data_IF_661049532684
#
_entry.id   IF_661049532684
#
_cell.length_a   1.000
_cell.length_b   1.000
_cell.length_c   1.000
_cell.angle_alpha   90.00
_cell.angle_beta   90.00
_cell.angle_gamma   90.00
#
_symmetry.space_group_name_H-M   'P 1'
#
loop_
_entity.id
_entity.type
_entity.pdbx_description
1 polymer ?
#
# COMPACT_ATOMS: atom_id res chain seq x y z
N UNK A 1 1.71 -15.60 1.18
CA UNK A 1 2.78 -15.62 1.96
C UNK A 1 2.21 -15.28 3.05
N UNK A 2 3.38 -15.69 4.01
CA UNK A 2 3.22 -15.53 5.75
C UNK A 2 4.38 -15.04 5.88
N UNK A 3 4.34 -13.99 7.04
CA UNK A 3 5.48 -13.07 7.51
C UNK A 3 6.28 -14.09 8.13
N UNK A 4 6.48 -15.27 9.11
CA UNK A 4 7.45 -16.30 9.47
C UNK A 4 8.15 -16.62 8.20
N UNK A 5 8.28 -16.72 7.19
CA UNK A 5 8.77 -17.10 5.67
C UNK A 5 10.04 -16.98 5.93
N UNK A 6 10.87 -17.09 5.63
CA UNK A 6 12.10 -16.86 5.88
C UNK A 6 13.13 -17.00 4.70
N UNK A 7 12.47 -17.51 3.69
CA UNK A 7 13.03 -17.99 2.12
C UNK A 7 13.19 -16.96 1.20
N UNK A 8 14.00 -15.82 1.08
CA UNK A 8 14.35 -14.57 0.50
C UNK A 8 14.04 -14.79 -1.05
N UNK A 9 14.05 -15.90 -1.55
CA UNK A 9 13.77 -16.05 -3.09
C UNK A 9 12.02 -15.58 -3.19
N UNK A 10 11.49 -16.56 -2.09
CA UNK A 10 10.14 -16.03 -2.15
C UNK A 10 9.54 -14.39 -1.50
N UNK A 11 10.34 -14.10 -0.98
CA UNK A 11 10.25 -12.63 -1.19
C UNK A 11 10.58 -11.64 -2.09
N UNK A 12 11.59 -12.05 -2.68
CA UNK A 12 12.06 -11.62 -4.06
C UNK A 12 10.96 -11.96 -5.30
N UNK A 13 10.77 -12.70 -5.09
CA UNK A 13 10.11 -13.21 -6.39
C UNK A 13 8.56 -12.69 -6.36
N UNK A 14 8.06 -12.17 -4.61
CA UNK A 14 6.79 -11.73 -4.54
C UNK A 14 6.88 -10.44 -5.09
N UNK A 15 7.89 -9.72 -4.65
CA UNK A 15 8.07 -8.28 -4.99
C UNK A 15 8.40 -8.12 -6.34
N UNK A 16 9.28 -8.88 -6.93
CA UNK A 16 9.01 -7.92 -8.20
C UNK A 16 8.23 -8.81 -9.40
N UNK A 17 7.12 -9.99 -8.71
CA UNK A 17 5.87 -9.86 -9.37
C UNK A 17 4.82 -8.71 -9.08
N UNK A 18 5.21 -7.64 -8.32
CA UNK A 18 4.75 -6.83 -8.13
C UNK A 18 3.93 -5.40 -9.17
N UNK A 19 5.16 -5.31 -9.86
CA UNK A 19 4.01 -4.33 -11.42
C UNK A 19 3.42 -5.33 -12.02
N UNK A 20 3.41 -6.46 -12.45
CA UNK A 20 2.72 -7.81 -13.03
C UNK A 20 1.19 -7.54 -11.99
N UNK A 21 1.26 -7.24 -10.74
CA UNK A 21 -0.26 -7.55 -10.36
C UNK A 21 -0.89 -5.74 -10.29
N UNK A 22 -0.23 -5.09 -10.40
CA UNK A 22 -0.51 -3.88 -11.04
C UNK A 22 -1.02 -3.50 -12.36
N UNK A 23 -0.70 -4.15 -13.28
CA UNK A 23 -1.00 -4.18 -14.35
C UNK A 23 -2.32 -5.08 -14.76
N UNK A 24 -2.26 -6.29 -14.09
CA UNK A 24 -3.42 -7.11 -13.68
C UNK A 24 -5.00 -6.77 -13.35
N UNK A 25 -4.55 -5.38 -12.08
CA UNK A 25 -5.45 -4.63 -11.69
C UNK A 25 -6.15 -3.94 -12.22
N UNK A 26 -5.16 -3.37 -13.29
CA UNK A 26 -5.63 -1.50 -13.72
C UNK A 26 -6.71 -2.23 -14.91
N UNK A 27 -6.88 -3.36 -15.19
CA UNK A 27 -8.13 -3.90 -16.18
C UNK A 27 -9.28 -3.21 -15.60
N UNK A 28 -9.69 -3.11 -14.61
CA UNK A 28 -10.84 -2.55 -13.44
C UNK A 28 -10.69 -1.95 -12.92
N UNK A 29 -9.30 -1.18 -12.60
CA UNK A 29 -9.01 -0.46 -11.86
C UNK A 29 -8.45 0.88 -12.64
N UNK A 30 -8.97 1.80 -13.40
CA UNK A 30 -8.50 3.09 -15.12
C UNK A 30 -7.15 3.94 -13.72
N UNK A 31 -6.34 3.99 -14.32
CA UNK A 31 -5.21 4.96 -14.07
C UNK A 31 -4.22 4.55 -12.89
N UNK A 32 -4.47 3.00 -11.76
CA UNK A 32 -3.53 2.59 -11.33
C UNK A 32 -2.20 2.49 -12.02
N UNK A 33 -2.34 2.14 -13.13
CA UNK A 33 -0.57 2.21 -13.14
C UNK A 33 0.05 3.47 -13.16
N UNK A 34 -0.19 4.70 -13.36
CA UNK A 34 0.00 6.45 -13.68
C UNK A 34 0.14 6.59 -12.14
N UNK A 35 -1.18 5.99 -11.51
CA UNK A 35 -1.11 6.69 -9.80
C UNK A 35 0.07 5.98 -8.87
N UNK A 36 0.23 4.32 -9.31
CA UNK A 36 1.50 3.68 -8.55
C UNK A 36 3.01 4.29 -8.78
N UNK A 37 2.92 4.48 -9.96
CA UNK A 37 4.47 5.21 -10.64
C UNK A 37 4.43 6.59 -10.15
N UNK A 38 3.31 7.28 -10.10
CA UNK A 38 3.48 8.82 -9.29
C UNK A 38 3.80 8.19 -7.85
N UNK A 39 3.09 7.28 -6.89
CA UNK A 39 3.28 7.22 -5.36
C UNK A 39 4.70 6.42 -5.37
N UNK A 40 5.26 5.70 -6.20
CA UNK A 40 6.51 5.20 -5.76
C UNK A 40 7.49 5.90 -6.37
N UNK A 41 7.75 6.59 -7.27
CA UNK A 41 8.20 7.17 -8.31
C UNK A 41 8.68 8.45 -8.23
N UNK A 42 7.75 8.73 -8.68
CA UNK A 42 7.72 10.56 -8.90
C UNK A 42 7.58 11.29 -7.08
N UNK A 43 7.09 10.92 -6.32
CA UNK A 43 6.58 11.27 -5.21
C UNK A 43 7.53 11.64 -4.02
N UNK A 44 8.58 10.37 -3.72
CA UNK A 44 9.48 10.18 -3.13
C UNK A 44 10.23 11.08 -3.29
N UNK A 45 10.77 11.39 -5.12
CA UNK A 45 11.68 12.24 -5.48
C UNK A 45 11.29 14.02 -5.66
N UNK A 46 10.37 14.01 -5.39
CA UNK A 46 9.66 15.60 -5.33
C UNK A 46 9.89 15.97 -3.78
N UNK A 47 9.62 14.97 -2.96
CA UNK A 47 9.40 15.45 -1.32
C UNK A 47 11.02 15.45 -0.76
N UNK A 48 11.97 14.29 -1.87
CA UNK A 48 13.34 14.58 -1.08
C UNK A 48 14.35 15.99 -1.95
N UNK A 49 13.62 16.07 -3.08
CA UNK A 49 14.50 17.74 -3.73
C UNK A 49 13.84 18.67 -2.96
N UNK A 50 12.58 18.38 -2.21
CA UNK A 50 13.00 20.08 -0.63
C UNK A 50 13.89 20.03 0.43
N UNK A 51 14.77 18.93 0.54
CA UNK A 51 15.61 18.97 1.64
C UNK A 51 15.99 20.29 1.54
N UNK A 52 16.41 20.86 2.76
CA UNK A 52 16.03 20.49 4.40
C UNK A 52 15.05 20.52 4.96
N UNK A 53 13.99 21.02 4.50
CA UNK A 53 12.84 21.16 4.41
C UNK A 53 11.74 20.49 3.81
N UNK A 54 11.76 18.87 4.18
CA UNK A 54 10.67 18.39 2.66
C UNK A 54 9.04 18.70 3.71
N UNK A 55 8.28 18.60 2.65
CA UNK A 55 7.00 18.72 2.61
C UNK A 55 6.16 18.27 1.39
N UNK A 56 4.93 18.00 1.53
CA UNK A 56 4.06 17.29 0.97
C UNK A 56 2.84 18.82 0.15
N UNK A 57 2.76 19.20 -0.77
CA UNK A 57 1.71 19.86 -1.05
C UNK A 57 0.14 19.25 -1.30
N UNK A 58 -1.02 19.88 -1.50
CA UNK A 58 -2.57 19.65 -1.29
C UNK A 58 -2.53 18.41 -2.29
N UNK A 59 -1.96 18.77 -3.30
CA UNK A 59 -2.04 18.31 -5.21
C UNK A 59 -1.67 17.04 -4.91
N UNK A 60 -0.49 16.85 -4.67
CA UNK A 60 0.47 15.46 -4.09
C UNK A 60 -0.42 14.54 -3.01
N UNK A 61 -1.04 15.35 -2.25
CA UNK A 61 -1.88 14.70 -0.79
C UNK A 61 -2.90 14.06 -1.31
N UNK A 62 -3.57 14.57 -2.68
CA UNK A 62 -4.83 14.10 -3.68
C UNK A 62 -4.66 13.14 -4.15
N UNK A 63 -3.20 12.92 -4.90
CA UNK A 63 -2.54 12.00 -5.94
C UNK A 63 -2.38 10.95 -4.79
N UNK A 64 -1.89 10.94 -4.16
CA UNK A 64 -1.77 9.52 -3.39
C UNK A 64 -3.01 9.19 -2.59
N UNK A 65 -3.90 10.21 -2.19
CA UNK A 65 -5.02 9.47 -1.69
C UNK A 65 -5.80 8.52 -2.92
N UNK A 66 -5.83 9.20 -4.03
CA UNK A 66 -6.95 9.02 -5.01
C UNK A 66 -5.70 7.12 -5.67
N UNK A 67 -4.11 7.30 -5.29
CA UNK A 67 -3.70 6.05 -5.25
C UNK A 67 -3.51 5.05 -4.53
N UNK A 68 -3.69 5.27 -3.55
CA UNK A 68 -4.44 4.69 -2.00
C UNK A 68 -5.74 3.94 -2.16
N UNK A 69 -6.43 4.85 -2.50
CA UNK A 69 -8.20 4.05 -2.57
C UNK A 69 -8.40 3.15 -3.65
N UNK A 70 -7.85 3.28 -4.65
CA UNK A 70 -7.69 2.70 -5.85
C UNK A 70 -7.09 1.50 -5.72
N UNK A 71 -5.88 1.23 -5.20
CA UNK A 71 -5.10 0.11 -4.81
C UNK A 71 -5.47 -1.23 -3.75
N UNK A 72 -6.01 -0.04 -2.93
CA UNK A 72 -7.01 -0.86 -1.92
C UNK A 72 -8.82 -0.67 -1.77
N UNK A 73 -8.98 -0.40 -0.48
CA UNK A 73 -10.57 -0.29 -0.42
C UNK A 73 -11.26 1.40 -0.88
N UNK A 74 -11.65 1.27 -1.54
CA UNK A 74 -12.39 2.45 -2.61
C UNK A 74 -13.31 3.25 -1.34
N UNK A 75 -13.57 4.23 -0.72
CA UNK A 75 -13.71 5.35 -0.32
C UNK A 75 -14.22 7.02 -0.11
N UNK A 76 -14.62 7.12 -1.31
CA UNK A 76 -14.38 8.64 -2.15
C UNK A 76 -14.88 9.67 -1.59
N UNK A 77 -15.13 9.53 -0.18
CA UNK A 77 -15.59 10.84 0.74
C UNK A 77 -14.24 11.00 1.11
N UNK A 78 -13.37 10.38 1.07
CA UNK A 78 -11.90 10.87 1.58
C UNK A 78 -11.36 11.84 0.95
N UNK A 79 -11.70 11.65 -0.51
CA UNK A 79 -11.06 12.41 -1.53
C UNK A 79 -11.46 14.16 -1.19
N UNK A 80 -13.15 14.08 -1.26
CA UNK A 80 -13.43 15.50 -0.75
C UNK A 80 -13.12 16.10 0.35
N UNK A 81 -12.73 15.21 1.24
CA UNK A 81 -12.00 15.82 2.33
C UNK A 81 -10.74 16.61 2.39
N UNK A 82 -9.66 15.38 1.18
CA UNK A 82 -8.33 15.87 0.94
C UNK A 82 -8.35 16.86 0.08
N UNK A 83 -9.42 17.30 -0.60
CA UNK A 83 -9.35 17.97 -2.33
C UNK A 83 -9.61 19.50 -1.14
N UNK A 84 -10.37 19.69 0.10
CA UNK A 84 -10.96 21.11 0.73
C UNK A 84 -9.30 21.53 1.73
N UNK A 85 -8.68 20.90 1.84
CA UNK A 85 -7.41 21.06 2.49
C UNK A 85 -6.84 22.06 1.68
N UNK A 86 -5.98 23.08 3.20
CA UNK A 86 -5.45 24.59 3.01
C UNK A 86 -3.97 23.86 2.55
N UNK A 87 -3.36 24.47 1.23
CA UNK A 87 -2.31 24.17 0.87
C UNK A 87 -0.90 24.54 2.09
N UNK A 88 -0.90 25.64 3.07
CA UNK A 88 -0.25 25.69 3.63
C UNK A 88 -0.25 24.59 4.95
N UNK A 89 -1.57 24.52 5.79
CA UNK A 89 -1.90 23.18 6.65
C UNK A 89 -1.41 22.07 6.27
N UNK A 90 -1.67 21.40 5.18
CA UNK A 90 -0.92 20.02 4.81
C UNK A 90 1.14 20.42 4.62
N UNK A 91 1.73 21.42 3.81
CA UNK A 91 2.94 21.57 4.18
C UNK A 91 3.06 21.51 5.68
N UNK A 92 2.49 22.75 6.83
CA UNK A 92 3.10 22.61 8.16
C UNK A 92 3.07 20.95 9.02
N UNK A 93 1.84 20.08 8.31
CA UNK A 93 1.74 19.09 8.93
C UNK A 93 2.86 18.05 8.55
N UNK A 94 2.43 18.24 7.03
CA UNK A 94 4.10 17.09 6.26
C UNK A 94 5.42 17.28 7.20
N UNK A 95 6.17 18.61 7.15
CA UNK A 95 7.35 19.07 7.57
C UNK A 95 7.35 19.31 9.11
N UNK A 96 6.07 18.82 9.82
CA UNK A 96 6.58 18.61 11.25
C UNK A 96 6.57 16.87 11.60
N UNK A 97 5.81 15.92 10.93
CA UNK A 97 6.11 14.92 10.72
C UNK A 97 7.29 14.42 9.97
N UNK A 98 8.34 14.91 8.68
CA UNK A 98 9.17 14.35 8.24
C UNK A 98 10.28 14.86 9.35
N UNK A 99 10.39 16.10 10.18
CA UNK A 99 11.15 15.97 11.18
C UNK A 99 11.12 15.58 12.11
N UNK A 100 10.01 14.84 12.74
CA UNK A 100 10.70 13.89 13.91
C UNK A 100 10.82 12.70 13.77
N UNK A 101 11.49 12.31 12.39
CA UNK A 101 12.33 11.17 12.09
C UNK A 101 13.61 11.44 11.56
N UNK A 102 14.12 9.99 12.03
CA UNK A 102 13.86 9.12 12.43
C UNK A 102 13.43 8.50 13.99
N UNK A 103 13.46 9.81 14.74
CA UNK A 103 13.70 9.36 16.22
C UNK A 103 12.46 9.11 16.86
N UNK A 104 11.06 9.83 16.26
CA UNK A 104 9.49 9.61 16.84
C UNK A 104 8.07 9.26 15.73
N UNK A 105 8.09 8.11 15.53
CA UNK A 105 7.48 7.12 14.34
C UNK A 105 5.78 8.50 14.88
N UNK A 106 5.70 7.89 16.23
CA UNK A 106 4.51 8.01 16.50
C UNK A 106 4.14 9.33 16.26
N UNK A 107 4.80 9.97 17.15
CA UNK A 107 4.89 11.73 16.55
C UNK A 107 4.41 12.04 15.30
N UNK A 108 5.24 10.99 14.19
CA UNK A 108 5.44 11.80 12.78
C UNK A 108 3.91 11.51 12.23
N UNK A 109 3.02 10.19 12.69
CA UNK A 109 1.80 9.94 12.75
C UNK A 109 0.79 11.26 13.25
N UNK A 110 1.00 11.36 14.16
CA UNK A 110 0.24 12.26 15.10
C UNK A 110 0.17 13.56 14.42
N UNK A 111 1.24 14.55 13.49
CA UNK A 111 1.32 15.72 13.53
C UNK A 111 0.59 15.27 11.73
N UNK A 112 0.49 14.05 11.07
CA UNK A 112 -0.57 13.99 9.75
C UNK A 112 -2.18 13.91 10.30
N UNK A 113 -1.90 12.91 11.35
CA UNK A 113 -3.82 13.06 11.42
C UNK A 113 -4.51 13.86 12.24
N UNK A 114 -3.76 15.29 12.22
CA UNK A 114 -4.65 16.66 12.14
C UNK A 114 -5.47 16.97 10.67
N UNK A 115 -4.99 16.54 9.94
CA UNK A 115 -5.49 16.33 8.86
C UNK A 115 -6.66 16.07 8.63
N UNK A 116 -7.49 16.78 8.17
CA UNK A 116 -9.07 15.59 7.94
C UNK A 116 -8.67 15.04 6.64
N UNK A 117 -9.15 13.75 6.90
CA UNK A 117 -9.18 12.95 6.53
C UNK A 117 -8.28 12.14 5.91
N UNK A 118 -7.01 12.55 6.55
CA UNK A 118 -5.82 11.71 7.03
C UNK A 118 -6.34 11.03 8.92
N UNK A 119 -6.07 9.73 8.31
CA UNK A 119 -5.50 8.69 9.42
C UNK A 119 -4.65 8.15 9.79
N UNK A 120 -4.07 6.87 10.55
CA UNK A 120 -3.19 6.58 10.85
C UNK A 120 -2.84 5.62 9.19
N UNK A 121 -3.83 4.64 8.60
CA UNK A 121 -3.34 4.20 7.45
C UNK A 121 -3.00 5.55 6.38
N UNK A 122 -3.58 6.51 5.97
CA UNK A 122 -2.92 7.50 4.95
C UNK A 122 -1.72 7.81 5.97
N UNK A 123 -2.13 8.91 6.94
CA UNK A 123 -0.37 9.00 7.32
C UNK A 123 0.79 8.28 6.95
N UNK A 124 0.46 6.97 7.46
CA UNK A 124 1.87 5.78 7.11
C UNK A 124 2.20 5.85 5.69
N UNK A 125 0.88 5.95 4.39
CA UNK A 125 1.57 6.12 3.10
C UNK A 125 2.53 6.94 3.09
N UNK A 126 1.99 8.90 3.68
CA UNK A 126 3.05 9.92 3.02
C UNK A 126 4.48 9.37 4.33
N UNK A 127 4.44 9.10 5.08
CA UNK A 127 5.84 8.75 5.91
C UNK A 127 6.13 7.77 4.67
N UNK A 128 5.69 6.84 4.17
CA UNK A 128 6.59 5.35 3.65
C UNK A 128 7.31 5.62 2.18
N UNK A 129 6.14 7.22 1.78
CA UNK A 129 6.65 7.91 0.16
C UNK A 129 8.04 8.29 0.73
N UNK A 130 8.43 8.88 2.11
CA UNK A 130 9.59 9.79 2.41
C UNK A 130 10.57 8.97 2.94
N UNK A 131 10.35 8.05 4.41
CA UNK A 131 11.11 6.91 4.42
C UNK A 131 10.86 5.50 5.01
N UNK A 132 10.95 4.92 3.18
CA UNK A 132 10.45 3.70 3.31
C UNK A 132 11.23 2.59 3.91
N UNK A 133 12.32 2.73 4.47
CA UNK A 133 12.86 2.32 5.60
C UNK A 133 12.57 1.91 7.21
N UNK A 134 11.71 3.06 7.19
CA UNK A 134 11.15 2.71 9.03
C UNK A 134 9.66 2.96 8.93
N UNK A 135 8.84 3.39 7.82
CA UNK A 135 7.77 4.10 7.97
C UNK A 135 6.63 3.08 6.53
N UNK A 136 6.78 1.69 6.90
CA UNK A 136 6.07 0.91 5.64
C UNK A 136 4.53 1.33 5.41
N UNK A 137 3.83 1.04 4.56
CA UNK A 137 2.40 1.59 4.58
C UNK A 137 1.32 0.54 5.12
N UNK A 138 0.43 1.02 5.83
CA UNK A 138 -0.63 0.36 6.92
C UNK A 138 -1.46 -0.33 5.63
N UNK A 139 -0.94 -1.30 5.42
CA UNK A 139 -1.82 -1.97 3.83
C UNK A 139 -2.61 -3.10 4.95
N UNK A 140 -4.07 -3.48 4.01
CA UNK A 140 -4.73 -4.43 4.88
C UNK A 140 -4.08 -5.77 4.91
N UNK A 141 -3.49 -6.51 3.94
CA UNK A 141 -2.74 -7.19 3.13
C UNK A 141 -1.39 -7.32 4.40
N UNK A 142 -0.26 -6.25 4.64
CA UNK A 142 0.15 -6.30 5.99
C UNK A 142 0.10 -6.40 7.42
N UNK A 143 -1.09 -5.69 7.46
CA UNK A 143 -2.02 -5.93 8.57
C UNK A 143 -2.27 -7.29 9.04
N UNK A 144 -3.11 -7.90 7.99
CA UNK A 144 -3.60 -9.36 8.11
C UNK A 144 -2.17 -10.39 8.28
N UNK A 145 -0.95 -10.19 7.58
CA UNK A 145 0.12 -10.72 7.94
C UNK A 145 0.55 -10.71 9.56
N UNK A 146 0.48 -9.82 10.03
CA UNK A 146 1.44 -9.03 10.94
C UNK A 146 -0.07 -9.09 12.50
N UNK A 147 -0.90 -9.19 11.91
CA UNK A 147 -1.99 -9.11 13.23
C UNK A 147 -2.89 -10.16 12.77
N UNK A 148 -3.37 -10.72 11.72
CA UNK A 148 -4.51 -11.65 11.58
C UNK A 148 -5.47 -10.90 11.46
N UNK A 149 -6.77 -11.37 11.44
CA UNK A 149 -8.29 -10.52 10.68
C UNK A 149 -8.55 -9.37 11.54
N UNK A 150 -8.08 -8.60 12.10
CA UNK A 150 -7.89 -7.23 13.08
C UNK A 150 -8.09 -6.28 12.00
N UNK A 151 -9.32 -5.61 11.93
CA UNK A 151 -9.21 -4.37 11.20
C UNK A 151 -9.09 -2.96 11.88
N UNK A 152 -8.50 -3.28 13.06
CA UNK A 152 -7.82 -1.89 13.93
C UNK A 152 -6.98 -1.00 13.25
N UNK A 153 -7.30 -0.01 12.51
CA UNK A 153 -6.29 0.68 12.11
C UNK A 153 -5.97 1.85 13.04
N UNK A 154 -5.83 1.81 14.29
CA UNK A 154 -5.17 3.12 15.56
C UNK A 154 -3.50 2.69 15.19
N UNK A 155 -3.09 3.66 16.11
CA UNK A 155 -1.94 4.09 15.67
C UNK A 155 -1.21 3.04 16.68
N UNK A 156 -1.62 2.69 17.51
CA UNK A 156 -0.52 1.56 18.00
C UNK A 156 -0.52 0.14 17.46
N UNK A 157 -1.40 -0.18 16.32
CA UNK A 157 -1.84 -1.21 15.41
C UNK A 157 -0.27 -0.65 14.35
N UNK A 158 -0.48 0.23 14.77
CA UNK A 158 0.85 0.92 13.17
C UNK A 158 2.05 1.14 13.47
N UNK A 159 2.13 1.43 15.17
CA UNK A 159 3.68 0.99 15.58
C UNK A 159 4.12 -0.58 15.65
N UNK A 160 3.47 -1.30 15.49
CA UNK A 160 3.52 -2.44 15.86
C UNK A 160 3.81 -3.30 15.10
N UNK A 161 3.10 -2.91 13.58
CA UNK A 161 3.11 -3.31 12.19
C UNK A 161 4.51 -2.99 11.65
N UNK A 162 5.03 -1.56 11.55
CA UNK A 162 6.17 -0.92 11.58
C UNK A 162 7.24 -1.67 12.02
N UNK A 163 7.59 -1.97 13.43
CA UNK A 163 8.34 -2.99 14.03
C UNK A 163 8.77 -3.91 12.91
N UNK A 164 7.40 -5.03 13.12
CA UNK A 164 7.35 -6.23 12.66
C UNK A 164 7.94 -5.91 11.57
N UNK A 165 7.79 -5.54 10.53
CA UNK A 165 8.21 -5.19 8.75
C UNK A 165 9.72 -4.77 9.05
N UNK A 166 9.92 -3.78 10.37
CA UNK A 166 11.55 -3.34 10.24
C UNK A 166 12.40 -4.47 10.00
N UNK A 167 11.80 -5.41 11.29
CA UNK A 167 12.62 -6.98 11.71
C UNK A 167 12.75 -7.61 10.47
N UNK A 168 11.44 -7.38 10.17
CA UNK A 168 11.44 -8.68 8.54
C UNK A 168 12.51 -8.58 7.85
N UNK A 169 12.37 -6.70 7.48
CA UNK A 169 13.40 -6.42 6.48
C UNK A 169 14.94 -6.61 6.83
N UNK A 170 15.42 -6.31 8.16
CA UNK A 170 16.63 -6.44 8.57
C UNK A 170 16.71 -8.17 8.25
N UNK A 171 16.05 -8.98 8.72
CA UNK A 171 15.98 -10.37 8.93
C UNK A 171 16.41 -10.81 7.14
N UNK A 172 15.91 -10.68 6.35
CA UNK A 172 15.83 -10.55 5.07
C UNK A 172 16.93 -10.24 4.28
N UNK A 173 17.69 -9.09 4.84
CA UNK A 173 18.66 -8.35 4.05
C UNK A 173 20.42 -9.24 4.21
N UNK A 174 20.89 -8.84 3.51
CA UNK A 174 22.49 -9.38 3.56
C UNK A 174 23.75 -8.33 2.79
N UNK A 175 24.69 -8.68 2.62
CA UNK A 175 25.57 -7.76 1.98
C UNK A 175 25.33 -7.24 0.42
N UNK A 176 24.81 -8.61 -0.01
CA UNK A 176 24.53 -8.06 -1.16
C UNK A 176 23.20 -7.53 -1.53
N UNK A 177 22.10 -7.60 -0.72
CA UNK A 177 20.53 -6.82 -0.64
C UNK A 177 20.25 -6.43 0.53
N UNK A 178 19.53 -5.34 0.00
CA UNK A 178 18.91 -4.66 1.06
C UNK A 178 17.09 -4.98 0.83
N UNK A 179 16.65 -5.17 2.15
CA UNK A 179 15.11 -4.94 2.04
C UNK A 179 15.00 -3.90 3.17
N UNK A 180 13.82 -2.72 2.40
CA UNK A 180 13.26 -1.90 3.23
C UNK A 180 11.93 -2.26 3.88
N UNK A 181 11.59 -1.57 4.85
CA UNK A 181 10.64 -2.15 5.29
C UNK A 181 9.21 -1.85 4.74
N UNK A 182 9.05 -1.06 3.30
CA UNK A 182 8.54 -0.72 2.79
C UNK A 182 8.17 -1.95 0.87
N UNK A 183 9.54 -2.71 1.18
CA UNK A 183 9.24 -3.65 0.26
C UNK A 183 8.84 -4.68 1.00
N UNK A 184 8.94 -4.94 2.29
CA UNK A 184 7.96 -6.06 2.91
C UNK A 184 6.76 -6.43 2.63
N UNK A 185 5.73 -4.79 2.89
CA UNK A 185 5.01 -4.54 2.30
C UNK A 185 4.45 -4.72 1.18
N UNK A 186 5.51 -4.45 0.32
CA UNK A 186 4.69 -4.73 -1.01
C UNK A 186 5.16 -6.25 -1.73
N UNK A 187 6.27 -7.18 -0.98
CA UNK A 187 5.64 -8.08 -1.10
C UNK A 187 4.40 -9.00 -0.43
N UNK A 188 4.57 -8.96 0.61
CA UNK A 188 2.48 -9.14 1.20
C UNK A 188 1.77 -8.40 0.25
N UNK A 189 1.97 -7.65 0.28
CA UNK A 189 0.28 -7.23 -0.97
C UNK A 189 0.29 -7.98 -1.69
N UNK A 190 2.27 -7.71 -2.85
CA UNK A 190 2.22 -8.50 -4.40
C UNK A 190 1.25 -10.12 -3.97
N UNK A 191 2.11 -10.87 -3.11
CA UNK A 191 1.64 -12.52 -2.57
C UNK A 191 -0.17 -12.69 -2.57
N UNK A 192 -0.36 -11.78 -1.91
CA UNK A 192 -2.13 -11.76 -1.61
C UNK A 192 -2.80 -11.07 -2.64
N UNK A 193 -2.80 -10.15 -3.00
CA UNK A 193 -3.08 -9.70 -4.55
C UNK A 193 -2.78 -11.05 -5.85
N UNK A 194 -1.76 -11.57 -5.93
CA UNK A 194 -1.59 -13.06 -6.79
C UNK A 194 -2.44 -14.02 -6.14
N UNK A 195 -2.82 -13.99 -5.02
CA UNK A 195 -3.63 -15.11 -4.56
C UNK A 195 -5.23 -14.43 -4.81
N UNK A 196 -5.38 -14.00 -4.76
CA UNK A 196 -6.69 -13.39 -5.38
C UNK A 196 -7.10 -13.57 -6.53
N UNK A 197 -6.22 -13.05 -7.68
CA UNK A 197 -6.35 -12.97 -8.81
C UNK A 197 -6.14 -14.72 -9.66
N UNK A 198 -5.49 -15.38 -8.69
CA UNK A 198 -5.72 -16.94 -9.20
C UNK A 198 -6.89 -17.17 -8.77
N UNK A 199 -7.33 -17.49 -7.40
CA UNK A 199 -8.80 -17.03 -6.94
C UNK A 199 -10.03 -16.85 -7.98
N UNK A 200 -9.79 -15.88 -8.11
CA UNK A 200 -10.96 -15.18 -8.92
C UNK A 200 -10.96 -15.87 -10.60
N UNK A 201 -9.82 -16.17 -11.07
CA UNK A 201 -9.64 -17.09 -12.51
C UNK A 201 -10.10 -18.73 -12.49
N UNK A 202 -9.88 -19.11 -11.31
CA UNK A 202 -10.57 -20.72 -11.26
C UNK A 202 -11.98 -20.65 -10.56
N UNK A 203 -12.72 -19.59 -10.61
CA UNK A 203 -14.29 -19.42 -9.94
C UNK A 203 -14.57 -19.32 -11.74
N UNK A 204 -14.09 -18.51 -12.06
CA UNK A 204 -14.82 -18.27 -13.64
C UNK A 204 -14.79 -19.55 -14.88
N UNK A 205 -13.61 -19.69 -14.70
CA UNK A 205 -13.63 -21.30 -15.49
C UNK A 205 -14.16 -21.97 -15.06
N UNK A 206 -15.09 -22.23 -13.91
CA UNK A 206 -16.02 -23.43 -13.16
C UNK A 206 -17.72 -22.94 -13.70
N UNK A 207 -17.78 -21.83 -13.38
CA UNK A 207 -18.79 -21.26 -13.92
C UNK A 207 -19.32 -21.04 -15.26
N UNK A 208 -18.00 -21.49 -16.51
CA UNK A 208 -18.41 -21.40 -17.55
C UNK A 208 -18.64 -23.09 -18.33
N UNK A 209 -17.45 -23.95 -17.38
CA UNK A 209 -18.10 -25.28 -17.39
C UNK A 209 -19.53 -25.70 -16.99
N UNK A 210 -19.83 -24.73 -16.78
CA UNK A 210 -21.40 -25.11 -15.90
C UNK A 210 -22.38 -25.12 -16.80
N UNK A 211 -21.84 -23.95 -17.32
CA UNK A 211 -23.29 -23.54 -18.40
C UNK A 211 -23.11 -23.86 -19.70
N UNK A 212 -21.79 -24.80 -20.14
CA UNK A 212 -21.97 -25.71 -21.44
C UNK A 212 -22.75 -27.00 -21.16
N UNK A 213 -23.08 -27.33 -20.22
CA UNK A 213 -23.31 -29.08 -19.47
C UNK A 213 -24.73 -28.76 -20.15
N UNK A 214 -25.75 -28.01 -19.84
CA UNK A 214 -27.07 -27.95 -19.98
C UNK A 214 -27.75 -27.43 -21.49
N UNK A 215 -27.44 -27.37 -22.54
CA UNK A 215 -27.97 -27.50 -23.83
C UNK A 215 -27.95 -28.73 -24.56
N UNK A 216 -28.56 -29.35 -23.61
CA UNK A 216 -29.28 -31.29 -24.55
C UNK A 216 -30.27 -30.95 -25.77
N UNK A 217 -30.11 -31.12 -26.76
CA UNK A 217 -31.11 -31.42 -27.96
C UNK A 217 -31.90 -31.85 -27.72
N UNK A 218 -32.91 -31.04 -28.37
CA UNK A 218 -34.49 -31.46 -28.62
C UNK A 218 -34.38 -31.61 -29.96
N UNK A 219 -34.51 -33.00 -30.17
CA UNK A 219 -34.29 -33.70 -31.75
C UNK A 219 -35.86 -33.52 -31.98
N UNK A 220 -36.11 -32.81 -33.37
CA UNK A 220 -37.14 -32.70 -34.14
C UNK A 220 -37.33 -34.11 -34.86
N UNK A 221 -38.84 -34.39 -34.55
CA UNK A 221 -39.15 -35.87 -35.33
C UNK A 221 -39.58 -35.50 -37.10
#
# INVERSE_FOLDING_TARGET
MELKCNDVKIWKEALTSYQSRILSLSLNKPNLVCLDDFYRTQLPSLIHSRIPTPYLTQSELHSLMQWKLTRGKFRPRLLGFVAALDEEVVKSASQKAFLSLPDDLSKAVSELTVLKGVGPATASAILAAYAPDLAPFMSDEAMEAVLGQSKDYSLKQYLLLANKLREKAKELSSEDEQFTASDVERALWSSAVGAKLTASSAKAQQDTSTKSSGRKRKKSA
#
